data_IF_103377181476
#
_entry.id   IF_103377181476
#
_cell.length_a   1.000
_cell.length_b   1.000
_cell.length_c   1.000
_cell.angle_alpha   90.00
_cell.angle_beta   90.00
_cell.angle_gamma   90.00
#
_symmetry.space_group_name_H-M   'P 1'
#
loop_
_entity.id
_entity.type
_entity.pdbx_description
1 polymer ?
#
# COMPACT_ATOMS: atom_id res chain seq x y z
N UNK A 1 -73.76 15.47 -29.62
CA UNK A 1 -72.95 15.00 -30.46
C UNK A 1 -72.08 16.28 -30.91
N UNK A 2 -70.70 15.62 -31.56
CA UNK A 2 -69.58 16.33 -31.90
C UNK A 2 -68.41 16.22 -30.49
N UNK A 3 -67.71 15.00 -30.91
CA UNK A 3 -66.22 14.69 -30.31
C UNK A 3 -65.16 15.72 -31.12
N UNK A 4 -64.19 16.04 -30.49
CA UNK A 4 -62.83 16.34 -30.78
C UNK A 4 -61.63 16.51 -29.36
N UNK A 5 -61.17 15.52 -29.08
CA UNK A 5 -59.57 15.74 -28.60
C UNK A 5 -58.94 16.36 -29.48
N UNK A 6 -57.84 16.56 -29.38
CA UNK A 6 -56.78 15.56 -29.12
C UNK A 6 -55.29 16.47 -28.60
N UNK A 7 -54.06 15.63 -27.75
CA UNK A 7 -53.26 16.20 -27.61
C UNK A 7 -52.77 16.89 -26.76
N UNK A 8 -52.04 15.65 -25.66
CA UNK A 8 -51.13 15.64 -24.80
C UNK A 8 -49.58 16.08 -25.38
N UNK A 9 -48.91 17.18 -24.68
CA UNK A 9 -47.57 17.70 -24.64
C UNK A 9 -47.17 17.14 -23.42
N UNK A 10 -46.46 15.89 -24.04
CA UNK A 10 -45.35 15.86 -22.89
C UNK A 10 -44.06 16.44 -23.31
N UNK A 11 -43.61 17.38 -21.88
CA UNK A 11 -42.52 18.20 -22.15
C UNK A 11 -41.64 16.92 -21.93
N UNK A 12 -40.90 16.37 -22.72
CA UNK A 12 -39.28 15.70 -23.01
C UNK A 12 -38.62 16.26 -22.48
N UNK A 13 -37.83 16.10 -20.75
CA UNK A 13 -36.72 16.54 -19.80
C UNK A 13 -35.42 15.63 -21.16
N UNK A 14 -34.78 16.26 -21.80
CA UNK A 14 -33.20 15.72 -22.10
C UNK A 14 -32.55 16.13 -20.86
N UNK A 15 -32.18 15.10 -20.12
CA UNK A 15 -31.30 14.67 -19.47
C UNK A 15 -29.68 14.83 -20.69
N UNK A 16 -29.53 15.97 -20.60
CA UNK A 16 -28.19 16.52 -20.96
C UNK A 16 -26.95 15.53 -20.88
N UNK A 17 -26.84 14.52 -21.00
CA UNK A 17 -25.37 13.74 -20.43
C UNK A 17 -24.34 14.18 -20.90
N UNK A 18 -23.86 15.49 -20.11
CA UNK A 18 -22.60 16.03 -19.97
C UNK A 18 -21.70 14.95 -19.93
N UNK A 19 -21.14 13.90 -20.78
CA UNK A 19 -19.58 12.98 -20.48
C UNK A 19 -18.77 14.32 -20.92
N UNK A 20 -18.31 14.68 -19.29
CA UNK A 20 -16.99 15.37 -19.24
C UNK A 20 -15.92 14.27 -20.09
N UNK A 21 -15.71 14.64 -21.15
CA UNK A 21 -14.19 14.71 -21.99
C UNK A 21 -13.12 15.39 -21.34
N UNK A 22 -12.49 15.61 -20.09
CA UNK A 22 -11.47 16.25 -20.10
C UNK A 22 -10.65 16.42 -21.59
N UNK A 23 -10.96 17.83 -21.48
CA UNK A 23 -10.00 18.53 -23.44
C UNK A 23 -8.22 18.26 -22.52
N UNK A 24 -8.10 17.51 -23.09
CA UNK A 24 -6.69 17.55 -23.05
C UNK A 24 -6.05 18.82 -23.80
N UNK A 25 -5.46 19.18 -22.75
CA UNK A 25 -4.69 20.88 -23.03
C UNK A 25 -3.38 20.47 -24.31
N UNK A 26 -3.78 21.35 -25.13
CA UNK A 26 -2.64 21.39 -26.54
C UNK A 26 -1.46 21.45 -26.10
N UNK A 27 -0.66 20.53 -25.32
CA UNK A 27 0.85 20.70 -25.26
C UNK A 27 1.35 21.54 -25.71
N UNK A 28 2.04 22.56 -25.26
CA UNK A 28 2.84 23.92 -25.67
C UNK A 28 4.06 22.93 -26.07
N UNK A 29 4.84 23.64 -27.12
CA UNK A 29 6.23 23.36 -27.36
C UNK A 29 7.16 23.11 -26.13
N UNK A 30 7.94 22.63 -26.40
CA UNK A 30 8.51 21.31 -27.28
C UNK A 30 7.29 19.92 -27.89
N UNK A 31 6.27 19.90 -27.11
CA UNK A 31 5.29 18.91 -27.55
C UNK A 31 5.86 17.38 -26.88
N UNK A 32 6.17 17.11 -26.53
CA UNK A 32 7.22 15.82 -26.11
C UNK A 32 5.98 15.09 -25.37
N UNK A 33 6.16 14.04 -25.58
CA UNK A 33 5.44 12.64 -25.07
C UNK A 33 4.08 12.78 -25.62
N UNK A 34 3.26 12.18 -24.77
CA UNK A 34 1.26 11.70 -25.21
C UNK A 34 0.68 12.07 -23.60
N UNK A 35 -0.43 12.48 -23.88
CA UNK A 35 -1.25 11.88 -22.25
C UNK A 35 -1.33 10.36 -21.95
N UNK A 36 -1.19 10.01 -21.00
CA UNK A 36 -1.25 8.56 -20.43
C UNK A 36 -2.70 8.20 -20.34
N UNK A 37 -3.03 6.98 -20.51
CA UNK A 37 -4.46 6.89 -20.25
C UNK A 37 -4.77 6.78 -18.97
N UNK A 38 -5.68 6.69 -18.59
CA UNK A 38 -6.09 6.64 -16.80
C UNK A 38 -5.80 5.00 -16.23
N UNK A 39 -6.15 4.40 -16.98
CA UNK A 39 -5.82 3.11 -16.41
C UNK A 39 -4.16 2.41 -16.87
N UNK A 40 -3.62 3.34 -17.19
CA UNK A 40 -1.87 2.61 -17.63
C UNK A 40 -1.57 3.20 -16.37
N UNK A 41 -2.05 5.16 -15.96
CA UNK A 41 -1.58 5.47 -14.57
C UNK A 41 -2.10 4.79 -13.36
N UNK A 42 -3.01 4.02 -13.23
CA UNK A 42 -3.41 3.48 -12.37
C UNK A 42 -2.52 2.34 -11.96
N UNK A 43 -2.43 0.97 -12.81
CA UNK A 43 -0.84 0.18 -13.77
C UNK A 43 0.27 0.52 -12.42
N UNK A 44 0.57 2.47 -12.37
CA UNK A 44 2.09 2.67 -12.28
C UNK A 44 1.27 3.06 -10.70
N UNK A 45 0.55 3.68 -10.27
CA UNK A 45 -0.05 4.35 -8.86
C UNK A 45 0.07 3.44 -7.96
N UNK A 46 1.04 2.87 -7.43
CA UNK A 46 1.24 1.74 -6.32
C UNK A 46 1.65 2.45 -5.46
N UNK A 47 1.93 3.61 -4.97
CA UNK A 47 2.47 4.51 -4.14
C UNK A 47 1.86 4.41 -2.57
N UNK A 48 2.27 3.84 -1.77
CA UNK A 48 1.66 4.22 -0.38
C UNK A 48 2.65 5.04 0.61
N UNK A 49 1.84 5.98 1.06
CA UNK A 49 2.40 6.75 1.85
C UNK A 49 1.96 6.89 3.46
N UNK A 50 2.92 7.05 4.21
CA UNK A 50 2.97 7.16 5.85
C UNK A 50 1.77 6.80 6.40
N UNK A 51 0.89 8.06 5.90
CA UNK A 51 -0.42 8.35 6.38
C UNK A 51 -1.92 7.36 5.51
N UNK A 52 -0.93 6.48 4.96
CA UNK A 52 -2.15 5.81 4.50
C UNK A 52 -2.52 5.90 3.01
N UNK A 53 -2.32 7.11 2.64
CA UNK A 53 -2.63 7.02 1.36
C UNK A 53 -2.42 6.08 0.15
N UNK A 54 -2.69 5.84 -0.88
CA UNK A 54 -2.68 4.61 -1.86
C UNK A 54 -2.75 2.74 -1.08
N UNK A 55 -3.02 3.11 -0.22
CA UNK A 55 -3.80 1.61 0.68
C UNK A 55 -4.61 1.51 -0.32
N UNK A 56 -4.49 0.03 -0.93
CA UNK A 56 -5.88 -0.75 -1.21
C UNK A 56 -6.77 -1.36 -0.61
N UNK A 57 -7.72 -1.45 -1.22
CA UNK A 57 -8.77 -2.61 -0.58
C UNK A 57 -8.31 -3.21 0.08
N UNK A 58 -8.39 -4.27 1.21
CA UNK A 58 -8.26 -5.84 1.40
C UNK A 58 -7.86 -6.00 3.20
N UNK A 59 -7.38 -6.76 3.58
CA UNK A 59 -7.11 -7.08 5.31
C UNK A 59 -6.54 -8.48 5.29
N UNK A 60 -5.94 -8.38 6.52
CA UNK A 60 -4.82 -9.81 6.49
C UNK A 60 -4.40 -9.90 7.82
N UNK A 61 -4.47 -11.22 8.99
CA UNK A 61 -3.65 -11.18 10.01
C UNK A 61 -2.73 -11.74 9.80
N UNK A 62 -1.87 -12.24 10.99
CA UNK A 62 -0.39 -12.62 11.43
C UNK A 62 -0.43 -14.04 11.16
N UNK A 63 -1.25 -14.71 11.60
CA UNK A 63 -1.66 -16.24 11.45
C UNK A 63 -2.07 -16.82 9.66
N UNK A 64 -2.59 -15.94 8.72
CA UNK A 64 -2.37 -15.91 7.35
C UNK A 64 -1.51 -15.96 7.08
N UNK A 65 -0.62 -14.32 7.25
CA UNK A 65 0.82 -14.26 6.78
C UNK A 65 2.36 -15.17 7.26
N UNK A 66 1.28 -15.66 8.11
CA UNK A 66 2.84 -16.95 8.89
C UNK A 66 2.68 -17.89 7.21
N UNK A 67 1.63 -18.27 7.18
CA UNK A 67 1.45 -19.31 5.78
C UNK A 67 2.17 -19.20 4.61
N UNK A 68 2.03 -17.74 4.19
CA UNK A 68 2.00 -17.02 2.94
C UNK A 68 3.57 -16.92 3.26
N UNK A 69 4.21 -16.12 4.65
CA UNK A 69 6.02 -15.89 4.52
C UNK A 69 6.64 -17.85 4.30
N UNK A 70 6.13 -19.05 4.66
CA UNK A 70 6.51 -19.93 4.69
C UNK A 70 6.73 -20.16 2.94
N UNK A 71 6.05 -19.98 2.41
CA UNK A 71 5.56 -20.18 1.21
C UNK A 71 6.28 -19.48 0.07
N UNK A 72 6.92 -17.89 0.65
CA UNK A 72 7.13 -16.69 -0.50
C UNK A 72 8.68 -16.00 0.17
N UNK A 73 8.80 -16.83 1.09
CA UNK A 73 9.45 -15.71 2.23
C UNK A 73 10.82 -16.72 2.96
N UNK A 74 10.22 -17.52 3.64
CA UNK A 74 11.58 -18.50 4.78
C UNK A 74 12.76 -18.61 4.03
N UNK A 75 12.48 -19.27 2.63
CA UNK A 75 13.84 -20.42 1.87
C UNK A 75 14.61 -18.76 1.73
N UNK A 76 14.49 -17.68 2.13
CA UNK A 76 15.89 -16.69 2.28
C UNK A 76 16.09 -15.90 3.05
N UNK A 77 14.54 -15.34 3.58
CA UNK A 77 15.13 -14.77 5.03
C UNK A 77 14.95 -15.50 6.47
N UNK A 78 14.84 -17.07 6.50
CA UNK A 78 14.79 -17.82 7.31
C UNK A 78 13.69 -18.42 7.93
N UNK A 79 13.38 -19.03 8.69
CA UNK A 79 11.99 -19.26 9.77
C UNK A 79 12.21 -18.00 11.14
N UNK A 80 10.91 -17.43 10.86
CA UNK A 80 10.19 -16.61 11.58
C UNK A 80 11.00 -14.77 10.84
N UNK A 81 11.90 -14.96 9.99
CA UNK A 81 12.05 -13.66 9.41
C UNK A 81 13.52 -13.56 10.48
N UNK A 82 14.34 -15.25 10.97
CA UNK A 82 15.54 -14.12 11.71
C UNK A 82 16.85 -14.38 10.83
N UNK A 83 16.72 -14.27 9.44
CA UNK A 83 17.46 -14.18 8.31
C UNK A 83 18.34 -15.51 8.35
N UNK A 84 18.74 -15.70 6.95
CA UNK A 84 19.63 -17.06 6.23
C UNK A 84 20.24 -16.53 5.57
N UNK A 85 20.48 -16.78 3.97
CA UNK A 85 21.10 -16.49 3.01
C UNK A 85 20.59 -14.79 2.50
N UNK A 86 19.46 -14.11 2.88
CA UNK A 86 19.58 -12.89 3.35
C UNK A 86 18.83 -12.73 4.74
N UNK A 87 19.07 -10.94 4.68
CA UNK A 87 18.64 -10.22 5.98
C UNK A 87 17.50 -10.63 6.83
N UNK A 88 18.08 -10.44 8.08
CA UNK A 88 17.24 -10.74 8.97
C UNK A 88 16.16 -9.15 9.12
N UNK A 89 14.37 -10.20 9.55
CA UNK A 89 13.45 -9.16 9.73
C UNK A 89 12.96 -8.76 10.60
N UNK A 90 13.09 -9.95 11.66
CA UNK A 90 12.66 -9.74 12.93
C UNK A 90 13.67 -10.59 13.89
N UNK A 91 13.60 -10.16 14.97
CA UNK A 91 14.37 -10.97 15.87
C UNK A 91 15.38 -10.33 16.63
N UNK A 92 16.11 -9.31 15.78
CA UNK A 92 17.15 -8.37 16.57
C UNK A 92 17.03 -8.09 18.07
N UNK A 93 17.87 -7.87 18.27
CA UNK A 93 17.90 -7.35 19.82
C UNK A 93 19.15 -6.45 20.04
N UNK A 94 19.99 -5.87 19.03
CA UNK A 94 21.15 -5.18 19.32
C UNK A 94 20.57 -4.20 19.09
N UNK A 95 21.01 -2.95 20.20
CA UNK A 95 20.36 -1.52 19.93
C UNK A 95 20.79 -1.06 18.77
N UNK A 96 20.10 0.55 18.49
CA UNK A 96 20.52 0.95 17.78
C UNK A 96 22.21 1.95 17.45
N UNK A 97 22.19 2.12 18.70
CA UNK A 97 23.66 2.61 19.42
C UNK A 97 24.62 1.51 19.39
N UNK A 98 24.08 0.01 19.16
CA UNK A 98 25.47 -0.49 19.08
C UNK A 98 26.56 0.02 17.86
N UNK A 99 28.14 -0.82 17.84
CA UNK A 99 28.65 -0.32 17.15
C UNK A 99 28.49 -1.91 15.90
N UNK A 100 27.60 -2.69 16.04
CA UNK A 100 26.91 -3.67 15.23
C UNK A 100 25.19 -3.35 15.57
N UNK A 101 24.66 -2.94 15.01
CA UNK A 101 23.18 -2.73 15.42
C UNK A 101 21.95 -3.62 14.27
N UNK A 102 21.33 -3.82 15.26
CA UNK A 102 20.17 -4.81 14.35
C UNK A 102 19.03 -3.69 13.64
N UNK A 103 18.97 -3.83 12.58
CA UNK A 103 17.98 -2.77 11.76
C UNK A 103 17.15 -3.63 11.09
N UNK A 104 16.29 -4.29 11.61
CA UNK A 104 15.20 -5.13 11.41
C UNK A 104 14.06 -4.22 11.49
N UNK A 105 12.81 -4.36 11.03
CA UNK A 105 11.12 -3.86 11.07
C UNK A 105 11.41 -3.50 11.70
N UNK A 106 11.70 -3.55 13.46
CA UNK A 106 11.02 -3.73 14.53
C UNK A 106 11.61 -2.80 15.30
N UNK A 107 13.12 -2.25 14.99
CA UNK A 107 13.69 -1.94 15.68
C UNK A 107 14.72 -0.61 14.63
N UNK A 108 14.16 -0.37 13.26
CA UNK A 108 14.49 0.94 12.57
C UNK A 108 13.96 1.27 11.91
N UNK A 109 12.47 0.27 10.98
CA UNK A 109 11.71 1.47 10.39
C UNK A 109 10.79 2.37 11.20
N UNK A 110 10.35 3.62 10.37
CA UNK A 110 9.78 4.50 11.27
C UNK A 110 8.29 3.76 10.78
N UNK A 111 8.08 3.36 9.96
CA UNK A 111 6.08 3.54 9.14
C UNK A 111 5.81 1.85 8.56
N UNK A 112 4.81 1.30 9.34
CA UNK A 112 4.61 0.09 9.02
C UNK A 112 3.79 0.01 7.27
N UNK A 113 3.23 0.85 6.58
CA UNK A 113 2.82 1.48 5.79
C UNK A 113 4.24 1.05 4.55
N UNK A 114 5.26 1.62 4.87
CA UNK A 114 6.51 1.15 4.03
C UNK A 114 7.34 -0.53 3.74
N UNK A 115 6.38 -1.38 5.03
CA UNK A 115 6.85 -2.19 4.71
C UNK A 115 5.47 -3.04 3.75
N UNK A 116 4.31 -2.82 3.43
CA UNK A 116 3.24 -3.46 3.03
C UNK A 116 3.67 -2.55 1.42
N UNK A 117 4.01 -1.11 1.56
CA UNK A 117 4.27 -0.57 -0.09
C UNK A 117 5.98 -1.82 -0.46
N UNK A 118 6.52 -2.02 0.06
CA UNK A 118 8.17 -2.84 -0.40
C UNK A 118 7.40 -4.16 -0.95
N UNK A 119 6.17 -5.00 0.32
CA UNK A 119 6.08 -6.14 0.13
C UNK A 119 5.47 -6.13 -1.54
N UNK A 120 4.10 -4.91 -1.66
CA UNK A 120 3.48 -5.23 -2.82
C UNK A 120 4.00 -4.94 -4.44
N UNK A 121 5.18 -3.73 -4.16
CA UNK A 121 6.01 -4.01 -5.39
C UNK A 121 7.48 -4.69 -6.02
N UNK A 122 8.08 -5.05 -4.54
CA UNK A 122 9.41 -5.74 -4.98
C UNK A 122 9.27 -7.07 -4.48
N UNK A 123 8.25 -7.85 -3.78
CA UNK A 123 8.51 -9.23 -3.44
C UNK A 123 7.04 -10.19 -4.08
N UNK A 124 7.16 -11.23 -4.05
CA UNK A 124 8.33 -12.16 -3.68
C UNK A 124 9.59 -11.84 -4.94
N UNK A 125 10.59 -11.80 -4.19
CA UNK A 125 11.81 -11.41 -5.69
C UNK A 125 11.79 -12.27 -6.76
N UNK A 126 11.35 -13.38 -6.55
CA UNK A 126 10.88 -14.44 -8.01
C UNK A 126 10.15 -14.23 -8.54
N UNK A 127 8.71 -13.01 -8.17
CA UNK A 127 7.59 -12.98 -8.86
C UNK A 127 7.72 -11.58 -8.36
N UNK A 128 8.04 -10.33 -8.34
CA UNK A 128 7.82 -9.07 -7.51
C UNK A 128 6.11 -8.80 -8.39
N UNK A 129 4.75 -8.22 -7.69
CA UNK A 129 3.99 -7.75 -7.99
C UNK A 129 2.94 -8.61 -8.17
N UNK A 130 3.11 -9.59 -8.14
CA UNK A 130 1.95 -11.15 -8.19
C UNK A 130 1.01 -11.26 -6.65
N UNK A 131 1.31 -10.78 -6.03
CA UNK A 131 0.51 -10.88 -4.40
C UNK A 131 -0.46 -9.81 -4.55
N UNK A 132 -1.83 -10.52 -3.79
CA UNK A 132 -3.25 -9.64 -3.94
C UNK A 132 -2.90 -8.96 -3.00
N UNK A 133 -3.88 -7.79 -2.76
CA UNK A 133 -3.77 -6.98 -1.50
C UNK A 133 -3.99 -7.68 -0.13
N UNK A 134 -4.21 -8.50 -0.14
CA UNK A 134 -4.90 -9.08 1.23
C UNK A 134 -3.42 -9.68 1.87
N UNK A 135 -3.32 -10.66 0.61
CA UNK A 135 -1.93 -11.47 0.94
C UNK A 135 -0.81 -10.22 1.41
N UNK A 136 -0.65 -9.17 0.75
CA UNK A 136 0.36 -7.87 1.24
C UNK A 136 0.31 -7.64 2.40
N UNK A 137 -0.84 -7.90 3.37
CA UNK A 137 -1.81 -7.06 4.38
C UNK A 137 -1.20 -8.07 5.44
N UNK A 138 -1.32 -9.88 4.77
CA UNK A 138 -1.39 -10.66 5.72
C UNK A 138 0.54 -10.36 6.01
N UNK A 139 0.80 -10.74 4.69
CA UNK A 139 2.56 -10.81 5.72
C UNK A 139 3.01 -9.59 6.14
N UNK A 140 2.23 -8.41 6.02
CA UNK A 140 2.77 -7.05 6.73
C UNK A 140 2.42 -7.61 8.11
N UNK A 141 1.38 -7.76 8.52
CA UNK A 141 1.02 -8.09 9.38
C UNK A 141 1.72 -9.29 10.58
N UNK A 142 2.09 -10.17 9.83
CA UNK A 142 2.96 -11.44 10.29
C UNK A 142 4.03 -10.77 10.52
N UNK A 143 4.76 -10.17 9.54
CA UNK A 143 6.14 -8.95 10.31
C UNK A 143 5.98 -8.29 11.33
N UNK A 144 5.24 -8.11 11.19
CA UNK A 144 4.59 -6.78 12.17
C UNK A 144 4.51 -7.81 13.92
N UNK A 145 3.91 -8.73 13.62
CA UNK A 145 3.77 -9.95 14.62
C UNK A 145 4.91 -10.36 15.12
N UNK A 146 5.91 -10.81 14.40
CA UNK A 146 7.51 -11.52 14.40
C UNK A 146 8.12 -10.41 15.04
N UNK A 147 7.79 -9.48 15.21
CA UNK A 147 8.49 -7.71 15.59
C UNK A 147 7.86 -7.49 16.99
N UNK A 148 6.58 -8.40 17.55
CA UNK A 148 5.89 -8.24 18.69
C UNK A 148 4.90 -6.75 18.46
N UNK A 149 4.63 -6.24 17.30
CA UNK A 149 4.35 -4.80 17.59
C UNK A 149 2.37 -5.36 17.49
N UNK A 150 2.17 -6.28 17.12
CA UNK A 150 0.73 -6.49 17.00
C UNK A 150 0.43 -7.92 17.41
N UNK A 151 -0.60 -8.33 18.23
CA UNK A 151 -1.08 -9.58 18.63
C UNK A 151 -1.35 -10.42 16.92
N UNK A 152 -1.72 -11.90 17.13
CA UNK A 152 -1.59 -12.89 16.22
C UNK A 152 -3.08 -13.01 15.35
N UNK A 153 -3.92 -12.53 15.85
CA UNK A 153 -5.31 -11.88 15.61
C UNK A 153 -5.90 -10.42 15.06
N UNK A 154 -4.82 -9.86 15.03
CA UNK A 154 -5.17 -8.77 14.94
C UNK A 154 -5.19 -7.86 13.66
N UNK A 155 -6.07 -7.18 12.83
CA UNK A 155 -6.47 -7.48 11.09
C UNK A 155 -6.16 -5.87 10.82
N UNK A 156 -4.43 -6.18 10.20
CA UNK A 156 -4.09 -5.10 9.15
C UNK A 156 -5.06 -4.60 7.63
N UNK A 157 -5.37 -3.49 7.76
CA UNK A 157 -6.27 -2.91 6.69
C UNK A 157 -5.58 -1.31 6.70
N UNK A 158 -6.48 -0.97 5.36
CA UNK A 158 -5.90 0.20 5.26
C UNK A 158 -6.21 1.61 6.39
N UNK A 159 -7.33 0.88 6.89
CA UNK A 159 -7.17 1.99 7.85
C UNK A 159 -6.64 1.85 9.73
N UNK A 160 -6.11 0.57 9.87
CA UNK A 160 -5.40 0.10 10.79
C UNK A 160 -3.67 0.26 11.06
N UNK A 161 -3.43 -0.09 9.38
CA UNK A 161 -2.06 -0.09 9.28
C UNK A 161 -1.58 1.12 9.29
N UNK A 162 -2.15 2.22 8.93
CA UNK A 162 -0.76 3.58 8.96
C UNK A 162 -1.33 4.02 10.33
N UNK A 163 -1.99 3.64 11.69
CA UNK A 163 -2.53 4.25 12.83
C UNK A 163 -1.26 3.36 13.59
N UNK A 164 -0.72 1.97 13.41
CA UNK A 164 0.30 1.54 14.31
C UNK A 164 1.64 2.35 14.22
N UNK A 165 1.57 3.12 15.60
CA UNK A 165 2.93 3.81 15.89
C UNK A 165 4.16 2.39 15.76
N UNK A 166 5.31 2.73 14.93
CA UNK A 166 6.61 1.61 15.12
C UNK A 166 7.59 2.45 16.04
N UNK A 167 8.08 1.63 17.00
CA UNK A 167 9.07 2.14 17.84
C UNK A 167 10.06 3.08 17.62
N UNK A 168 10.24 3.00 16.19
CA UNK A 168 11.55 4.03 15.63
C UNK A 168 11.01 5.35 14.87
N UNK A 169 9.49 5.61 15.38
CA UNK A 169 9.11 6.52 14.43
C UNK A 169 9.45 7.95 14.47
N UNK A 170 10.45 8.71 15.63
CA UNK A 170 10.43 9.53 16.09
C UNK A 170 12.64 9.82 15.43
N UNK A 171 12.88 8.12 14.82
CA UNK A 171 14.21 8.08 14.49
C UNK A 171 15.00 8.62 13.67
N UNK A 172 14.39 9.82 13.06
CA UNK A 172 14.27 10.03 11.87
C UNK A 172 14.65 11.53 11.64
N UNK A 173 15.81 12.43 10.96
CA UNK A 173 15.82 13.42 11.09
C UNK A 173 15.55 13.96 9.01
N UNK A 174 14.68 14.35 8.49
CA UNK A 174 14.86 15.24 7.20
C UNK A 174 15.73 15.78 7.47
N UNK A 175 16.16 15.62 6.23
CA UNK A 175 18.07 16.98 6.04
C UNK A 175 17.38 17.47 4.95
N UNK A 176 15.90 17.10 3.85
CA UNK A 176 15.69 17.95 2.55
C UNK A 176 14.04 17.58 2.60
N UNK A 177 13.38 17.01 3.56
CA UNK A 177 11.98 16.53 3.52
C UNK A 177 11.63 16.94 4.46
N UNK A 178 10.53 17.22 4.60
CA UNK A 178 9.51 17.59 5.91
C UNK A 178 8.84 15.93 6.21
N UNK A 179 9.00 15.48 7.61
CA UNK A 179 8.36 14.27 7.85
C UNK A 179 6.74 14.09 8.37
N UNK A 180 6.26 13.34 7.85
CA UNK A 180 4.82 13.53 8.95
C UNK A 180 5.06 14.11 10.41
N UNK A 181 4.28 14.46 10.55
CA UNK A 181 4.33 15.14 12.17
C UNK A 181 4.05 13.98 13.45
N UNK A 182 4.94 13.96 14.27
CA UNK A 182 5.33 12.92 15.60
C UNK A 182 3.99 12.25 15.69
#
# INVERSE_FOLDING_TARGET
MSMREPRALAAGLLLAWAGGAAAAEALQAPRLGRPVDAQEVARWDLSVFPDGRGLPAGRGNAAEGAILFRQHCAACHGAGGRGASAEELAGGTEPLTSPTPDKTIGLYWPYATTVFDFLRRAKPMTAPGTLSADEVYALTAYLLYANGLIGETDEMDARTLPRLRMPNRDGFTGIDATLPPR
#
